data_IF_610188052115
#
_entry.id   IF_610188052115
#
_cell.length_a   1.000
_cell.length_b   1.000
_cell.length_c   1.000
_cell.angle_alpha   90.00
_cell.angle_beta   90.00
_cell.angle_gamma   90.00
#
_symmetry.space_group_name_H-M   'P 1'
#
loop_
_entity.id
_entity.type
_entity.pdbx_description
1 polymer ?
#
# COMPACT_ATOMS: atom_id res chain seq x y z
N UNK A 1 17.98 47.67 8.35
CA UNK A 1 18.34 46.63 8.09
C UNK A 1 17.84 45.57 9.23
N UNK A 2 17.99 46.42 10.42
CA UNK A 2 17.62 45.74 11.65
C UNK A 2 16.30 44.67 11.80
N UNK A 3 15.20 45.77 11.18
CA UNK A 3 13.52 45.27 11.36
C UNK A 3 13.26 44.36 10.52
N UNK A 4 14.16 43.92 9.21
CA UNK A 4 14.16 42.87 7.92
C UNK A 4 14.51 41.51 8.69
N UNK A 5 15.79 42.14 8.98
CA UNK A 5 16.32 40.68 9.85
C UNK A 5 15.75 39.79 10.56
N UNK A 6 14.33 40.85 11.92
CA UNK A 6 13.64 40.48 12.92
C UNK A 6 12.65 39.82 11.80
N UNK A 7 12.09 40.71 10.74
CA UNK A 7 11.10 39.56 10.11
C UNK A 7 11.13 38.60 9.67
N UNK A 8 12.14 38.32 9.25
CA UNK A 8 12.55 37.09 8.52
C UNK A 8 12.63 35.87 9.69
N UNK A 9 13.41 36.24 10.51
CA UNK A 9 13.27 35.33 11.90
C UNK A 9 12.19 35.03 12.49
N UNK A 10 11.23 35.58 12.77
CA UNK A 10 9.99 35.37 12.79
C UNK A 10 9.27 34.11 11.84
N UNK A 11 9.46 34.60 10.85
CA UNK A 11 8.56 33.71 9.35
C UNK A 11 9.78 31.85 9.74
N UNK A 12 10.69 31.89 9.60
CA UNK A 12 11.86 31.49 10.01
C UNK A 12 11.36 30.05 11.23
N UNK A 13 11.38 30.33 12.59
CA UNK A 13 10.38 29.68 13.32
C UNK A 13 8.78 29.26 13.28
N UNK A 14 8.07 29.98 12.87
CA UNK A 14 6.99 29.26 12.74
C UNK A 14 6.83 28.37 11.52
N UNK A 15 7.52 27.92 10.67
CA UNK A 15 7.43 26.74 9.74
C UNK A 15 8.25 25.09 9.98
N UNK A 16 8.93 25.68 11.51
CA UNK A 16 9.49 24.00 11.69
C UNK A 16 8.42 23.35 12.48
N UNK A 17 6.81 23.51 12.56
CA UNK A 17 5.87 22.44 13.10
C UNK A 17 5.66 21.41 11.90
N UNK A 18 6.68 20.82 11.52
CA UNK A 18 6.86 20.20 10.22
C UNK A 18 6.09 19.45 11.20
N UNK A 19 4.36 18.26 10.55
CA UNK A 19 3.42 17.41 10.56
C UNK A 19 4.53 16.13 10.98
N UNK A 20 4.64 15.99 12.05
CA UNK A 20 5.72 14.06 12.38
C UNK A 20 3.67 13.06 12.42
N UNK A 21 3.73 12.86 11.29
CA UNK A 21 2.67 11.82 11.36
C UNK A 21 3.34 10.48 11.73
N UNK A 22 2.97 10.28 13.13
CA UNK A 22 3.45 9.35 13.66
C UNK A 22 2.34 7.96 13.76
N UNK A 23 3.45 6.93 12.41
CA UNK A 23 3.10 5.91 12.41
C UNK A 23 2.45 4.66 14.02
N UNK A 24 1.12 4.78 13.87
CA UNK A 24 0.63 4.04 15.24
C UNK A 24 1.04 2.59 14.60
N UNK A 25 2.05 1.93 15.83
CA UNK A 25 2.39 0.47 15.53
C UNK A 25 1.44 -0.10 15.92
N UNK A 26 0.40 -0.62 15.52
CA UNK A 26 -0.70 -1.52 15.62
C UNK A 26 -0.11 -3.08 15.43
N UNK A 27 0.54 -3.33 15.84
CA UNK A 27 0.95 -4.43 15.35
C UNK A 27 -0.30 -5.84 14.18
N UNK A 28 0.35 -5.78 12.89
CA UNK A 28 -0.37 -5.64 11.92
C UNK A 28 -0.63 -7.29 12.42
N UNK A 29 -0.05 -8.45 13.01
CA UNK A 29 -0.48 -9.56 12.98
C UNK A 29 -1.44 -9.83 14.03
N UNK A 30 -1.70 -9.12 14.60
CA UNK A 30 -2.85 -9.11 15.68
C UNK A 30 -4.37 -8.49 15.18
N UNK A 31 -4.75 -7.67 14.56
CA UNK A 31 -5.42 -6.87 14.01
C UNK A 31 -6.29 -7.59 13.12
N UNK A 32 -7.53 -8.04 13.40
CA UNK A 32 -8.72 -9.48 12.71
C UNK A 32 -8.39 -8.51 11.43
N UNK A 33 -8.99 -7.07 11.35
CA UNK A 33 -9.57 -6.85 9.67
C UNK A 33 -8.57 -6.69 8.76
N UNK A 34 -6.93 -6.74 9.41
CA UNK A 34 -5.78 -6.76 8.44
C UNK A 34 -5.89 -8.33 7.99
N UNK A 35 -5.97 -9.36 8.29
CA UNK A 35 -6.24 -10.45 8.53
C UNK A 35 -7.17 -10.88 7.19
N UNK A 36 -8.46 -9.88 7.40
CA UNK A 36 -9.70 -10.07 6.49
C UNK A 36 -8.95 -9.99 5.08
N UNK A 37 -8.55 -9.27 5.14
CA UNK A 37 -8.13 -7.60 3.79
C UNK A 37 -7.00 -8.54 2.84
N UNK A 38 -5.89 -9.29 3.66
CA UNK A 38 -5.03 -10.11 3.31
C UNK A 38 -5.41 -11.56 3.03
N UNK A 39 -6.53 -12.16 3.65
CA UNK A 39 -7.08 -12.98 3.05
C UNK A 39 -7.70 -12.76 1.59
N UNK A 40 -8.72 -12.14 1.85
CA UNK A 40 -9.55 -11.39 0.34
C UNK A 40 -8.33 -10.92 -0.80
N UNK A 41 -7.67 -10.16 -0.52
CA UNK A 41 -6.68 -10.28 -1.66
C UNK A 41 -6.35 -11.41 -2.30
N UNK A 42 -5.77 -12.33 -1.19
CA UNK A 42 -5.21 -13.72 -1.52
C UNK A 42 -6.36 -14.50 -2.38
N UNK A 43 -7.69 -14.29 -2.33
CA UNK A 43 -8.36 -14.94 -2.95
C UNK A 43 -8.49 -14.54 -4.11
N UNK A 44 -8.37 -13.30 -4.47
CA UNK A 44 -8.79 -12.54 -5.79
C UNK A 44 -7.67 -12.52 -6.37
N UNK A 45 -6.36 -12.90 -5.92
CA UNK A 45 -5.09 -13.56 -6.37
C UNK A 45 -5.49 -14.43 -7.58
N UNK A 46 -5.83 -15.49 -6.42
CA UNK A 46 -5.90 -16.74 -6.87
C UNK A 46 -4.48 -17.46 -6.91
N UNK A 47 -4.69 -19.29 -6.21
CA UNK A 47 -3.35 -20.00 -6.35
C UNK A 47 -2.92 -20.03 -7.63
N UNK A 48 -3.76 -20.05 -9.16
CA UNK A 48 -2.98 -20.39 -10.39
C UNK A 48 -2.31 -19.11 -10.97
N UNK A 49 -1.24 -18.78 -10.55
CA UNK A 49 -0.16 -17.50 -11.56
C UNK A 49 0.44 -18.53 -12.73
N UNK A 50 -0.06 -17.87 -13.70
CA UNK A 50 0.68 -18.40 -15.10
C UNK A 50 1.90 -17.59 -15.30
N UNK A 51 2.87 -17.61 -14.40
CA UNK A 51 4.27 -17.51 -14.60
C UNK A 51 5.19 -18.50 -14.28
N UNK A 52 6.28 -18.32 -15.13
CA UNK A 52 7.07 -18.94 -15.25
C UNK A 52 8.21 -18.20 -13.64
N UNK A 53 8.38 -19.10 -13.29
CA UNK A 53 9.35 -19.02 -11.78
C UNK A 53 10.47 -19.94 -11.89
N UNK A 54 11.95 -19.50 -11.62
CA UNK A 54 13.20 -19.93 -11.36
C UNK A 54 13.38 -20.21 -10.24
N UNK A 55 12.98 -19.02 -9.60
CA UNK A 55 13.16 -19.08 -7.88
C UNK A 55 12.02 -18.33 -7.47
N UNK A 56 11.52 -18.97 -5.69
CA UNK A 56 10.84 -17.84 -5.35
C UNK A 56 11.01 -16.34 -5.62
N UNK A 57 9.81 -15.68 -5.23
CA UNK A 57 10.06 -13.73 -5.67
C UNK A 57 8.85 -13.36 -5.11
N UNK A 58 8.82 -11.85 -4.52
CA UNK A 58 8.15 -10.96 -3.84
C UNK A 58 7.80 -10.39 -4.49
N UNK A 59 6.58 -9.87 -4.59
CA UNK A 59 6.26 -8.30 -5.20
C UNK A 59 5.68 -7.53 -4.29
N UNK A 60 6.11 -6.23 -4.38
CA UNK A 60 5.14 -5.11 -3.33
C UNK A 60 4.13 -4.78 -3.85
N UNK A 61 2.95 -4.77 -3.33
CA UNK A 61 1.62 -4.03 -3.75
C UNK A 61 1.16 -3.42 -3.20
N UNK A 62 1.73 -1.53 -4.00
CA UNK A 62 0.87 -0.54 -3.21
C UNK A 62 -0.70 -0.27 -3.77
N UNK A 63 -1.89 -0.09 -2.90
CA UNK A 63 -2.61 0.01 -3.58
C UNK A 63 -3.72 1.17 -2.84
N UNK A 64 -4.63 1.75 -2.72
CA UNK A 64 -5.77 2.74 -1.91
C UNK A 64 -7.20 2.17 -2.01
N UNK A 65 -7.97 2.26 -1.65
CA UNK A 65 -9.74 1.83 -1.52
C UNK A 65 -10.15 3.11 -1.96
N UNK A 66 -11.12 2.57 -3.10
CA UNK A 66 -11.98 3.97 -3.30
C UNK A 66 -12.97 4.50 -2.86
N UNK A 67 -14.09 4.87 -2.95
CA UNK A 67 -15.19 5.54 -2.40
C UNK A 67 -16.36 4.13 -2.90
N UNK A 68 -15.92 3.51 -4.03
CA UNK A 68 -16.99 2.03 -3.90
C UNK A 68 -16.42 0.90 -3.93
N UNK A 69 -15.37 1.12 -2.73
CA UNK A 69 -14.85 0.13 -1.70
C UNK A 69 -14.14 -1.32 -3.05
N UNK A 70 -13.59 -0.22 -3.84
CA UNK A 70 -12.92 -0.90 -4.97
C UNK A 70 -11.31 -0.78 -4.23
N UNK A 71 -10.31 -1.73 -5.32
CA UNK A 71 -8.76 -1.49 -4.33
C UNK A 71 -8.36 -0.29 -5.94
N UNK A 72 -7.50 0.09 -6.05
CA UNK A 72 -6.65 0.89 -7.27
C UNK A 72 -5.59 0.74 -6.96
N UNK A 73 -4.80 0.12 -7.61
CA UNK A 73 -3.81 -0.20 -7.59
C UNK A 73 -2.88 0.41 -8.15
N UNK A 74 -1.66 1.03 -7.08
CA UNK A 74 -0.97 2.24 -7.44
C UNK A 74 0.24 1.90 -8.18
N UNK A 75 0.92 0.83 -6.97
CA UNK A 75 2.10 0.19 -7.81
C UNK A 75 2.33 -1.63 -7.77
N UNK A 76 2.88 -2.09 -8.54
CA UNK A 76 3.60 -3.49 -8.73
C UNK A 76 5.03 -3.44 -8.30
N UNK A 77 5.65 -3.68 -7.23
CA UNK A 77 7.12 -3.95 -7.62
C UNK A 77 7.63 -5.44 -7.31
N UNK A 78 8.42 -5.85 -8.50
CA UNK A 78 9.05 -7.09 -8.76
C UNK A 78 10.10 -7.21 -9.64
N UNK A 79 10.24 -8.16 -9.88
CA UNK A 79 11.67 -8.61 -10.57
C UNK A 79 11.40 -9.24 -11.63
N UNK A 80 9.42 -9.68 -11.90
CA UNK A 80 8.95 -10.18 -12.74
C UNK A 80 7.74 -9.19 -13.44
N UNK A 81 8.22 -8.77 -14.47
CA UNK A 81 6.91 -8.19 -15.36
C UNK A 81 5.49 -8.51 -15.91
N UNK A 82 5.56 -9.81 -15.93
CA UNK A 82 4.71 -10.95 -16.07
C UNK A 82 3.76 -10.64 -14.87
N UNK A 83 4.46 -10.93 -13.05
CA UNK A 83 4.16 -10.73 -12.28
C UNK A 83 3.16 -9.87 -12.25
N UNK A 84 4.33 -8.74 -12.45
CA UNK A 84 3.38 -7.39 -12.25
C UNK A 84 2.11 -6.70 -12.71
N UNK A 85 2.10 -7.57 -14.07
CA UNK A 85 0.75 -7.28 -15.26
C UNK A 85 -0.30 -8.15 -14.38
N UNK A 86 -0.07 -9.47 -14.09
CA UNK A 86 -0.89 -10.67 -13.46
C UNK A 86 -1.75 -9.67 -12.28
N UNK A 87 -0.84 -9.53 -11.14
CA UNK A 87 -1.10 -8.76 -9.90
C UNK A 87 -2.30 -7.73 -10.69
N UNK A 88 -1.85 -6.48 -11.32
CA UNK A 88 -2.77 -5.14 -11.65
C UNK A 88 -3.93 -6.05 -11.88
N UNK A 89 -4.22 -6.69 -13.18
CA UNK A 89 -5.44 -7.76 -13.56
C UNK A 89 -6.05 -7.98 -12.35
N UNK A 90 -5.56 -8.78 -11.85
CA UNK A 90 -6.13 -9.56 -10.39
C UNK A 90 -7.01 -9.06 -9.64
N UNK A 91 -6.49 -7.60 -9.30
CA UNK A 91 -6.56 -6.74 -8.14
C UNK A 91 -7.30 -5.41 -8.73
N UNK A 92 -7.04 -4.60 -9.52
CA UNK A 92 -6.98 -3.07 -9.95
C UNK A 92 -8.70 -3.59 -10.01
N UNK A 93 -9.45 -2.31 -9.45
CA UNK A 93 -10.94 -1.89 -9.63
C UNK A 93 -11.65 -3.25 -9.31
N UNK A 94 -10.99 -4.26 -8.05
CA UNK A 94 -11.64 -5.30 -7.53
C UNK A 94 -12.40 -5.00 -6.12
N UNK A 95 -13.73 -5.04 -6.31
CA UNK A 95 -14.81 -4.22 -5.03
C UNK A 95 -13.97 -5.45 -3.87
N UNK A 96 -13.98 -5.43 -2.79
CA UNK A 96 -13.99 -5.49 -1.18
C UNK A 96 -14.94 -5.71 -0.82
N UNK A 97 -15.46 -6.99 -0.12
CA UNK A 97 -16.59 -7.79 0.83
C UNK A 97 -16.03 -6.77 2.33
N UNK A 98 -14.60 -6.82 2.54
CA UNK A 98 -13.90 -6.00 3.94
C UNK A 98 -14.77 -4.61 4.03
N UNK A 99 -15.43 -4.17 5.07
CA UNK A 99 -15.58 -2.81 5.44
C UNK A 99 -15.15 -2.09 5.87
N UNK A 100 -13.84 -2.78 6.81
CA UNK A 100 -13.28 -1.93 7.67
C UNK A 100 -12.08 -1.29 7.07
N UNK A 101 -12.03 -1.26 5.64
CA UNK A 101 -10.52 -0.36 5.40
C UNK A 101 -10.92 0.88 4.92
N UNK A 102 -9.93 1.44 5.54
CA UNK A 102 -9.79 2.99 5.37
C UNK A 102 -9.56 3.58 3.98
N UNK A 103 -10.62 4.49 3.55
CA UNK A 103 -10.34 5.01 2.02
C UNK A 103 -9.26 5.73 1.73
N UNK A 104 -8.68 5.94 0.78
CA UNK A 104 -8.12 6.92 0.41
C UNK A 104 -6.20 6.55 1.12
N UNK A 105 -6.24 5.49 2.05
CA UNK A 105 -5.19 5.30 2.84
C UNK A 105 -4.22 4.63 1.32
N UNK A 106 -3.07 4.58 1.71
CA UNK A 106 -1.94 3.23 0.99
C UNK A 106 -1.87 2.71 1.77
N UNK A 107 -1.89 1.42 1.00
CA UNK A 107 -1.57 -0.02 1.90
C UNK A 107 -0.40 -0.72 1.06
N UNK A 108 0.72 -1.22 1.53
CA UNK A 108 1.35 -1.70 1.11
C UNK A 108 1.63 -3.14 1.98
N UNK A 109 1.72 -4.19 0.86
CA UNK A 109 1.22 -5.97 1.10
C UNK A 109 2.41 -6.33 0.08
N UNK A 110 3.78 -7.07 0.96
CA UNK A 110 4.32 -8.02 0.18
C UNK A 110 3.26 -9.58 -0.62
N UNK A 111 3.64 -9.84 -1.81
CA UNK A 111 3.02 -11.04 -2.14
C UNK A 111 3.83 -12.08 -2.00
N UNK A 112 4.77 -12.89 -1.61
CA UNK A 112 5.25 -13.89 -2.02
C UNK A 112 4.70 -15.22 -2.98
N UNK A 113 5.34 -15.56 -4.04
CA UNK A 113 5.35 -16.84 -4.93
C UNK A 113 6.32 -17.28 -4.71
N UNK A 114 5.80 -18.72 -4.71
CA UNK A 114 6.60 -19.81 -4.56
C UNK A 114 7.01 -20.45 -6.02
N UNK A 115 8.08 -20.74 -5.81
CA UNK A 115 8.30 -22.12 -7.18
C UNK A 115 7.19 -22.97 -7.45
N UNK A 116 6.74 -23.79 -8.36
CA UNK A 116 5.91 -24.90 -8.28
C UNK A 116 6.22 -26.11 -7.82
#
# INVERSE_FOLDING_TARGET
>A
MKNFKTIITVIALSLSTVFTVVANDVDPKNNKETKKLRTEMSLLIGKNIPVKLNKTTTAQVSFTVNNKNEIVVLSVESNLNELNSFVKKKLNYKKLVTKAVKKGEVYIIPLKVNVK
#
